data_IF_853773087075
#
_entry.id   IF_853773087075
#
_cell.length_a   1.000
_cell.length_b   1.000
_cell.length_c   1.000
_cell.angle_alpha   90.00
_cell.angle_beta   90.00
_cell.angle_gamma   90.00
#
_symmetry.space_group_name_H-M   'P 1'
#
loop_
_entity.id
_entity.type
_entity.pdbx_description
1 polymer ?
#
# COMPACT_ATOMS: atom_id res chain seq x y z
N UNK A 1 -69.16 25.81 7.54
CA UNK A 1 -68.73 26.18 6.38
C UNK A 1 -68.03 25.19 5.56
N UNK A 2 -68.90 24.61 4.63
CA UNK A 2 -68.57 23.83 3.28
C UNK A 2 -68.68 24.64 2.48
N UNK A 3 -67.27 25.01 2.30
CA UNK A 3 -68.01 25.47 0.12
C UNK A 3 -67.91 24.80 -0.55
N UNK A 4 -68.89 24.73 -1.83
CA UNK A 4 -68.91 23.81 -3.04
C UNK A 4 -67.16 23.89 -3.45
N UNK A 5 -66.67 25.50 -3.46
CA UNK A 5 -65.31 25.96 -4.13
C UNK A 5 -64.37 25.85 -3.65
N UNK A 6 -64.53 25.53 -1.79
CA UNK A 6 -62.93 25.20 -1.54
C UNK A 6 -63.05 24.20 -0.41
N UNK A 7 -63.01 22.87 -0.76
CA UNK A 7 -63.25 21.90 0.32
C UNK A 7 -61.43 21.35 1.22
N UNK A 8 -61.66 22.18 2.80
CA UNK A 8 -60.67 22.42 3.41
C UNK A 8 -60.10 20.83 3.84
N UNK A 9 -61.03 19.78 3.70
CA UNK A 9 -60.62 18.69 4.30
C UNK A 9 -59.91 17.88 3.12
N UNK A 10 -60.34 18.15 1.82
CA UNK A 10 -59.25 17.63 0.87
C UNK A 10 -57.73 18.36 0.63
N UNK A 11 -57.99 19.72 0.99
CA UNK A 11 -56.56 20.50 1.16
C UNK A 11 -55.75 19.82 2.08
N UNK A 12 -56.45 19.08 2.95
CA UNK A 12 -55.75 18.60 4.39
C UNK A 12 -55.15 17.73 3.61
N UNK A 13 -55.54 16.44 3.31
CA UNK A 13 -55.64 15.39 2.63
C UNK A 13 -54.42 15.64 1.70
N UNK A 14 -54.54 16.68 0.74
CA UNK A 14 -53.29 16.71 0.06
C UNK A 14 -52.29 16.93 0.29
N UNK A 15 -52.19 17.69 1.59
CA UNK A 15 -51.01 18.44 2.28
C UNK A 15 -50.32 17.27 2.90
N UNK A 16 -50.90 16.23 3.42
CA UNK A 16 -50.70 15.05 4.30
C UNK A 16 -50.16 14.51 2.94
N UNK A 17 -50.81 14.06 1.95
CA UNK A 17 -50.26 13.12 0.91
C UNK A 17 -48.91 13.72 0.67
N UNK A 18 -49.09 14.66 0.17
CA UNK A 18 -47.83 15.32 -0.64
C UNK A 18 -46.54 15.27 0.77
N UNK A 19 -46.12 15.88 2.16
CA UNK A 19 -45.37 15.32 2.81
C UNK A 19 -45.28 13.93 3.19
N UNK A 20 -45.96 12.99 2.94
CA UNK A 20 -45.49 11.24 2.89
C UNK A 20 -45.09 11.19 1.54
N UNK A 21 -45.29 11.46 0.61
CA UNK A 21 -44.63 11.43 -0.92
C UNK A 21 -43.31 12.00 -0.52
N UNK A 22 -42.95 13.03 0.12
CA UNK A 22 -41.57 13.72 0.40
C UNK A 22 -40.99 13.01 1.17
N UNK A 23 -41.06 12.42 2.53
CA UNK A 23 -40.55 11.62 3.21
C UNK A 23 -40.54 9.65 2.37
N UNK A 24 -41.49 9.83 1.60
CA UNK A 24 -41.07 8.38 1.10
C UNK A 24 -39.99 8.60 -0.32
N UNK A 25 -39.58 9.71 -0.90
CA UNK A 25 -38.74 9.80 -1.84
C UNK A 25 -37.13 10.20 -0.44
N UNK A 26 -37.43 10.70 0.22
CA UNK A 26 -35.90 10.57 1.15
C UNK A 26 -35.58 9.35 1.45
N UNK A 27 -36.74 8.62 1.95
CA UNK A 27 -36.27 7.09 2.00
C UNK A 27 -35.77 6.04 0.82
N UNK A 28 -36.15 6.44 0.22
CA UNK A 28 -35.90 5.62 -1.02
C UNK A 28 -34.55 5.99 -1.50
N UNK A 29 -34.04 7.59 -2.12
CA UNK A 29 -32.73 8.18 -1.79
C UNK A 29 -31.63 7.25 -0.97
N UNK A 30 -32.14 7.39 0.16
CA UNK A 30 -31.32 6.83 1.41
C UNK A 30 -31.40 5.63 0.82
N UNK A 31 -32.00 4.24 0.69
CA UNK A 31 -31.95 3.18 0.73
C UNK A 31 -31.09 2.82 -0.90
N UNK A 32 -31.26 3.44 -1.54
CA UNK A 32 -30.75 3.64 -3.09
C UNK A 32 -29.23 4.25 -3.10
N UNK A 33 -29.21 5.08 -2.12
CA UNK A 33 -27.56 5.55 -2.23
C UNK A 33 -26.75 5.06 -0.88
N UNK A 34 -27.75 4.06 0.04
CA UNK A 34 -27.01 3.55 1.14
C UNK A 34 -26.70 4.38 2.10
N UNK A 35 -26.60 6.05 1.93
CA UNK A 35 -26.50 7.40 2.60
C UNK A 35 -27.48 8.04 3.03
N UNK A 36 -27.18 8.07 4.59
CA UNK A 36 -28.00 8.89 5.55
C UNK A 36 -28.35 10.40 5.18
N UNK A 37 -27.09 10.91 4.51
CA UNK A 37 -27.27 12.26 3.99
C UNK A 37 -26.68 12.05 3.17
N UNK A 38 -26.66 12.31 1.45
CA UNK A 38 -26.53 12.32 0.41
C UNK A 38 -25.73 13.36 -0.24
N UNK A 39 -26.53 14.20 0.17
CA UNK A 39 -26.11 15.50 -0.71
C UNK A 39 -25.96 16.94 0.03
N UNK A 40 -25.13 17.51 -0.11
CA UNK A 40 -24.58 18.78 0.35
C UNK A 40 -25.54 19.59 0.73
N UNK A 41 -26.94 19.67 0.21
CA UNK A 41 -28.23 19.95 0.62
C UNK A 41 -29.13 20.01 1.80
N UNK A 42 -28.72 18.18 2.00
CA UNK A 42 -29.36 17.76 3.36
C UNK A 42 -28.84 17.80 4.59
N UNK A 43 -27.22 18.20 4.36
CA UNK A 43 -26.53 18.43 5.80
C UNK A 43 -25.63 19.04 5.42
N UNK A 44 -24.46 20.01 5.29
CA UNK A 44 -23.55 20.41 4.20
C UNK A 44 -22.09 19.91 5.21
N UNK A 45 -22.33 20.22 6.72
CA UNK A 45 -21.54 19.95 7.98
C UNK A 45 -21.30 18.24 7.77
N UNK A 46 -22.31 17.79 7.85
CA UNK A 46 -22.13 16.36 7.81
C UNK A 46 -21.55 15.47 6.61
N UNK A 47 -22.35 16.91 5.53
CA UNK A 47 -22.15 15.82 3.88
C UNK A 47 -19.99 16.28 4.22
N UNK A 48 -19.67 17.27 4.20
CA UNK A 48 -17.98 17.49 3.85
C UNK A 48 -17.26 16.99 5.34
N UNK A 49 -18.01 16.56 6.14
CA UNK A 49 -16.98 15.39 7.02
C UNK A 49 -17.07 14.41 6.32
N UNK A 50 -17.96 13.57 5.73
CA UNK A 50 -18.33 12.41 5.27
C UNK A 50 -17.30 11.80 3.82
N UNK A 51 -17.43 13.12 3.29
CA UNK A 51 -16.70 13.32 2.18
C UNK A 51 -14.76 13.05 2.03
N UNK A 52 -14.68 13.98 3.22
CA UNK A 52 -13.21 13.60 3.46
C UNK A 52 -12.79 12.48 3.99
N UNK A 53 -14.00 12.20 4.82
CA UNK A 53 -13.84 10.95 5.44
C UNK A 53 -13.61 9.46 4.38
N UNK A 54 -14.72 9.35 3.03
CA UNK A 54 -14.35 8.75 2.16
C UNK A 54 -13.38 8.79 1.22
N UNK A 55 -12.65 10.17 1.19
CA UNK A 55 -11.36 10.62 0.47
C UNK A 55 -10.11 10.22 0.89
N UNK A 56 -10.28 9.87 2.56
CA UNK A 56 -9.38 9.61 3.44
C UNK A 56 -9.51 8.19 3.47
N UNK A 57 -10.26 7.55 3.46
CA UNK A 57 -10.36 5.48 3.62
C UNK A 57 -9.86 5.32 2.20
N UNK A 58 -10.44 5.81 1.03
CA UNK A 58 -9.73 5.76 -0.57
C UNK A 58 -8.38 6.02 -0.79
N UNK A 59 -7.43 6.82 -0.23
CA UNK A 59 -6.11 7.20 -0.13
C UNK A 59 -5.77 6.28 1.08
N UNK A 60 -6.21 5.77 2.53
CA UNK A 60 -5.81 5.13 3.46
C UNK A 60 -5.40 3.34 2.49
N UNK A 61 -6.40 2.84 1.40
CA UNK A 61 -6.49 2.08 0.82
C UNK A 61 -5.32 1.68 0.05
N UNK A 62 -5.46 2.82 -0.70
CA UNK A 62 -4.06 2.84 -1.75
C UNK A 62 -2.63 2.85 -0.81
N UNK A 63 -2.32 3.41 0.23
CA UNK A 63 -1.01 2.84 1.43
C UNK A 63 -1.29 1.84 1.76
N UNK A 64 -2.49 1.18 1.75
CA UNK A 64 -2.11 -0.22 2.18
C UNK A 64 -1.62 -0.88 1.32
N UNK A 65 -2.27 -1.16 0.06
CA UNK A 65 -1.54 -1.70 -1.10
C UNK A 65 -0.15 -1.07 -1.42
N UNK A 66 0.01 0.21 -1.08
CA UNK A 66 1.88 0.41 -1.41
C UNK A 66 2.47 -0.07 -0.23
N UNK A 67 2.29 -0.48 1.08
CA UNK A 67 2.72 -0.92 2.04
C UNK A 67 3.22 -2.58 2.03
N UNK A 68 1.88 -2.73 1.07
CA UNK A 68 1.97 -4.65 0.54
C UNK A 68 3.30 -4.78 -0.59
N UNK A 69 3.20 -3.57 -1.11
CA UNK A 69 4.27 -4.11 -2.31
C UNK A 69 5.44 -3.80 -1.54
N UNK A 70 5.91 -2.66 -0.62
CA UNK A 70 6.98 -2.23 0.23
C UNK A 70 7.42 -3.85 1.40
N UNK A 71 6.67 -4.40 1.61
CA UNK A 71 6.55 -5.26 2.42
C UNK A 71 7.63 -6.82 1.61
N UNK A 72 6.58 -6.87 0.57
CA UNK A 72 6.97 -7.61 -0.36
C UNK A 72 8.23 -7.46 -0.81
N UNK A 73 8.45 -6.57 -1.05
CA UNK A 73 9.84 -5.85 -1.39
C UNK A 73 11.24 -6.59 -0.63
N UNK A 74 10.62 -5.91 0.60
CA UNK A 74 11.60 -6.18 1.77
C UNK A 74 12.13 -7.57 1.71
N UNK A 75 11.06 -8.22 2.22
CA UNK A 75 10.97 -9.98 2.46
C UNK A 75 11.60 -10.66 1.31
N UNK A 76 11.57 -10.07 -0.09
CA UNK A 76 12.34 -10.80 -1.23
C UNK A 76 13.87 -10.72 -0.61
N UNK A 77 14.00 -9.27 -0.45
CA UNK A 77 15.82 -8.88 0.10
C UNK A 77 16.55 -9.86 1.13
N UNK A 78 15.24 -10.01 1.93
CA UNK A 78 15.73 -10.54 3.30
C UNK A 78 15.92 -11.85 3.24
N UNK A 79 15.56 -12.42 2.60
CA UNK A 79 15.15 -14.00 1.66
C UNK A 79 16.69 -14.04 1.28
N UNK A 80 17.09 -13.38 0.22
CA UNK A 80 18.37 -13.17 -0.76
C UNK A 80 19.40 -12.98 0.14
N UNK A 81 19.04 -12.04 1.46
CA UNK A 81 20.32 -11.85 2.09
C UNK A 81 20.21 -13.09 3.05
N UNK A 82 19.13 -13.54 3.12
CA UNK A 82 19.72 -14.90 4.35
C UNK A 82 20.60 -16.18 3.53
N UNK A 83 19.86 -16.32 2.38
CA UNK A 83 20.77 -17.33 1.30
C UNK A 83 21.85 -16.99 1.01
N UNK A 84 22.31 -15.69 0.87
CA UNK A 84 23.74 -14.96 0.83
C UNK A 84 24.96 -15.06 1.75
N UNK A 85 24.34 -15.47 3.16
CA UNK A 85 25.09 -15.72 4.09
C UNK A 85 25.22 -17.54 4.32
N UNK A 86 24.04 -17.90 4.24
CA UNK A 86 24.65 -19.46 4.25
C UNK A 86 25.61 -19.73 2.81
N UNK A 87 25.77 -18.90 1.82
CA UNK A 87 26.78 -19.41 0.78
C UNK A 87 28.40 -18.98 1.19
N UNK A 88 28.07 -17.60 2.04
CA UNK A 88 29.54 -17.04 2.65
C UNK A 88 30.04 -18.00 3.59
N UNK A 89 29.16 -18.34 4.25
CA UNK A 89 29.27 -19.80 5.79
C UNK A 89 30.18 -20.41 5.02
N UNK A 90 29.48 -21.16 3.55
CA UNK A 90 30.15 -22.01 2.95
C UNK A 90 31.61 -21.81 2.66
N UNK A 91 31.24 -20.22 1.34
CA UNK A 91 33.31 -20.24 1.49
C UNK A 91 34.27 -19.57 2.67
N UNK A 92 33.46 -19.98 3.72
CA UNK A 92 34.38 -19.45 4.72
C UNK A 92 34.88 -21.34 5.14
N UNK A 93 34.35 -22.12 5.07
CA UNK A 93 34.51 -23.27 5.90
C UNK A 93 35.70 -23.97 4.35
N UNK A 94 35.19 -23.36 3.37
CA UNK A 94 36.61 -24.00 2.45
C UNK A 94 37.70 -23.32 2.34
N UNK A 95 37.83 -22.19 2.66
CA UNK A 95 38.92 -21.25 2.76
C UNK A 95 39.69 -22.24 4.19
N UNK A 96 38.83 -22.43 5.37
CA UNK A 96 39.47 -23.24 6.70
C UNK A 96 40.24 -24.15 6.09
N UNK A 97 39.40 -25.19 5.32
CA UNK A 97 39.60 -26.10 4.91
C UNK A 97 41.15 -26.57 4.08
N UNK A 98 41.76 -25.20 2.88
CA UNK A 98 42.35 -24.77 2.29
C UNK A 98 43.66 -24.36 3.40
N UNK A 99 43.95 -23.99 4.36
CA UNK A 99 44.54 -23.56 5.79
C UNK A 99 45.51 -25.58 5.81
N UNK A 100 44.52 -26.41 5.73
CA UNK A 100 45.17 -27.46 6.20
C UNK A 100 46.33 -27.90 5.46
N UNK A 101 47.88 -28.53 5.71
CA UNK A 101 48.79 -28.95 4.78
C UNK A 101 48.36 -30.49 3.92
N UNK A 102 48.71 -30.11 2.94
CA UNK A 102 48.60 -31.18 2.10
C UNK A 102 47.93 -30.95 0.71
N UNK A 103 46.64 -30.13 1.42
CA UNK A 103 45.26 -30.32 0.43
C UNK A 103 45.46 -29.20 -1.19
N UNK A 104 44.76 -30.06 -1.85
CA UNK A 104 44.71 -29.41 -2.90
C UNK A 104 43.43 -27.84 -3.48
N UNK A 105 44.72 -26.94 -3.22
CA UNK A 105 44.25 -25.49 -3.41
C UNK A 105 43.67 -25.22 -4.16
N UNK A 106 44.02 -25.69 -5.27
CA UNK A 106 43.42 -25.56 -6.57
C UNK A 106 41.92 -25.73 -7.10
N UNK A 107 41.74 -26.80 -6.48
CA UNK A 107 40.18 -27.61 -6.32
C UNK A 107 39.50 -26.32 -5.20
N UNK A 108 39.56 -26.15 -4.60
CA UNK A 108 39.34 -25.17 -3.44
C UNK A 108 39.09 -24.18 -4.21
N UNK A 109 40.27 -23.28 -4.73
CA UNK A 109 39.97 -22.31 -4.99
C UNK A 109 38.78 -22.20 -6.61
N UNK A 110 39.23 -23.09 -7.29
CA UNK A 110 37.87 -23.35 -8.27
C UNK A 110 36.64 -23.34 -7.49
N UNK A 111 36.10 -24.30 -6.40
CA UNK A 111 34.77 -24.26 -5.35
C UNK A 111 34.46 -23.26 -5.00
N UNK A 112 35.27 -22.53 -4.23
CA UNK A 112 35.21 -21.25 -3.87
C UNK A 112 34.86 -20.06 -5.17
N UNK A 113 35.44 -20.00 -6.30
CA UNK A 113 34.87 -19.56 -7.84
C UNK A 113 33.55 -19.92 -8.00
N UNK A 114 32.91 -20.77 -7.97
CA UNK A 114 31.40 -21.34 -8.08
C UNK A 114 30.61 -20.40 -6.59
N UNK A 115 31.25 -20.56 -5.81
CA UNK A 115 29.93 -20.11 -4.69
C UNK A 115 30.28 -18.82 -4.98
N UNK A 116 31.25 -18.11 -5.01
CA UNK A 116 31.13 -16.57 -5.68
C UNK A 116 30.31 -16.41 -6.76
N UNK A 117 29.99 -17.11 -7.47
CA UNK A 117 29.07 -17.27 -8.67
C UNK A 117 27.90 -17.17 -8.74
N UNK A 118 27.35 -18.41 -7.12
CA UNK A 118 26.19 -18.26 -6.90
C UNK A 118 25.55 -17.26 -5.96
N UNK A 119 26.72 -16.94 -5.64
CA UNK A 119 26.26 -15.19 -4.44
C UNK A 119 25.67 -14.42 -5.72
N UNK A 120 26.02 -14.24 -6.57
CA UNK A 120 25.99 -13.09 -7.67
C UNK A 120 24.51 -13.51 -7.85
N UNK A 121 24.28 -14.80 -8.69
CA UNK A 121 22.97 -15.31 -9.04
C UNK A 121 22.14 -15.16 -7.83
N UNK A 122 22.18 -15.32 -6.79
CA UNK A 122 20.75 -14.98 -5.85
C UNK A 122 21.18 -13.21 -6.11
N UNK A 123 22.04 -12.85 -5.76
CA UNK A 123 21.62 -11.35 -5.70
C UNK A 123 21.06 -10.40 -6.69
N UNK A 124 21.63 -11.42 -7.88
CA UNK A 124 20.56 -10.72 -9.16
C UNK A 124 19.50 -11.47 -9.57
N UNK A 125 19.13 -12.53 -9.10
CA UNK A 125 17.81 -13.01 -8.67
C UNK A 125 16.45 -11.97 -7.80
N UNK A 126 17.42 -11.84 -6.86
CA UNK A 126 16.33 -10.91 -5.61
C UNK A 126 16.15 -9.45 -6.21
N UNK A 127 14.76 -9.90 -7.67
CA UNK A 127 14.18 -8.64 -8.25
C UNK A 127 12.43 -9.11 -8.12
N UNK A 128 12.33 -7.51 -7.27
CA UNK A 128 10.84 -7.77 -6.99
C UNK A 128 9.87 -6.69 -8.40
N UNK A 129 8.98 -7.03 -8.92
CA UNK A 129 8.42 -6.04 -9.73
C UNK A 129 9.57 -5.20 -10.84
N UNK A 130 10.55 -5.69 -11.45
CA UNK A 130 11.56 -5.07 -12.29
C UNK A 130 12.36 -4.41 -11.57
N UNK A 131 12.05 -4.20 -9.80
CA UNK A 131 13.49 -3.59 -9.43
C UNK A 131 14.01 -4.60 -8.26
N UNK A 132 15.85 -4.49 -8.25
CA UNK A 132 16.56 -5.16 -7.50
C UNK A 132 17.28 -4.34 -6.77
N UNK A 133 17.21 -4.92 -5.22
CA UNK A 133 17.94 -4.26 -4.45
C UNK A 133 19.07 -4.24 -3.71
N UNK A 134 19.89 -5.51 -4.00
CA UNK A 134 20.75 -6.08 -3.58
C UNK A 134 22.05 -6.23 -5.03
N UNK A 135 21.61 -6.37 -6.26
CA UNK A 135 22.94 -6.10 -7.71
C UNK A 135 22.10 -4.92 -7.95
N UNK A 136 23.14 -3.56 -7.52
CA UNK A 136 22.72 -2.09 -7.85
C UNK A 136 24.31 -1.90 -7.83
N UNK A 137 23.96 -1.30 -9.55
CA UNK A 137 25.00 -0.32 -10.13
C UNK A 137 25.39 0.60 -9.38
N UNK A 138 26.25 1.21 -8.52
CA UNK A 138 26.30 2.46 -7.86
C UNK A 138 27.29 3.73 -8.21
N UNK A 139 27.55 3.02 -9.89
CA UNK A 139 27.79 3.73 -10.86
C UNK A 139 27.11 4.46 -11.94
N UNK A 140 26.04 3.70 -12.02
CA UNK A 140 25.06 4.46 -12.68
C UNK A 140 24.18 5.54 -12.46
N UNK A 141 23.88 6.76 -13.33
CA UNK A 141 23.84 7.94 -12.81
C UNK A 141 22.34 8.47 -12.47
N UNK A 142 21.68 6.56 -12.92
CA UNK A 142 20.24 6.96 -11.97
C UNK A 142 20.31 6.12 -10.83
N UNK A 143 21.36 6.10 -10.18
CA UNK A 143 21.12 4.82 -8.48
C UNK A 143 20.72 5.75 -7.69
N UNK A 144 19.64 5.29 -7.09
CA UNK A 144 19.27 6.08 -5.95
C UNK A 144 19.68 5.48 -4.74
N UNK A 145 20.16 5.58 -3.64
CA UNK A 145 20.84 4.60 -2.49
C UNK A 145 20.30 4.75 -1.75
N UNK A 146 18.94 5.58 -1.51
CA UNK A 146 18.29 5.66 -0.58
C UNK A 146 16.88 5.15 -0.95
N UNK A 147 15.94 4.11 -0.85
CA UNK A 147 15.07 3.78 -1.28
C UNK A 147 13.56 4.08 -0.32
N UNK A 148 13.04 4.38 -0.90
CA UNK A 148 12.14 4.65 -0.19
C UNK A 148 10.61 4.08 -0.07
N UNK A 149 9.67 3.29 1.22
CA UNK A 149 8.74 2.69 1.31
C UNK A 149 7.59 3.66 2.19
N UNK A 150 6.49 3.17 1.62
CA UNK A 150 5.71 4.20 2.10
C UNK A 150 5.26 3.44 3.69
N UNK A 151 5.05 4.12 4.91
CA UNK A 151 4.59 3.61 5.97
C UNK A 151 3.73 4.10 6.47
N UNK A 152 3.05 5.69 6.60
CA UNK A 152 1.81 5.64 7.14
C UNK A 152 1.23 6.89 5.97
N UNK A 153 0.27 7.05 6.48
CA UNK A 153 -1.05 8.07 6.20
C UNK A 153 -1.57 8.97 7.07
N UNK A 154 -1.10 10.32 6.80
CA UNK A 154 -1.53 10.99 8.09
C UNK A 154 -2.06 12.31 7.41
N UNK A 155 -3.37 12.70 8.44
CA UNK A 155 -4.29 14.05 7.98
C UNK A 155 -4.13 14.93 9.26
N UNK A 156 -3.54 16.64 9.02
CA UNK A 156 -3.35 17.25 9.78
C UNK A 156 -4.43 18.40 9.60
N UNK A 157 -5.56 18.53 9.51
CA UNK A 157 -6.58 19.35 9.19
C UNK A 157 -6.77 19.48 7.56
N UNK A 158 -6.90 20.68 6.91
CA UNK A 158 -6.59 20.52 5.32
C UNK A 158 -5.82 19.45 4.85
N UNK A 159 -4.45 19.26 5.29
CA UNK A 159 -2.94 19.39 5.02
C UNK A 159 -3.18 17.76 4.86
N UNK A 160 -2.93 16.61 3.91
CA UNK A 160 -2.53 15.37 3.63
C UNK A 160 -1.41 14.69 3.68
N UNK A 161 -0.19 13.64 4.09
CA UNK A 161 1.03 13.81 4.07
C UNK A 161 1.06 12.26 4.44
N UNK A 162 1.60 11.79 3.08
CA UNK A 162 2.29 10.27 3.17
C UNK A 162 3.67 10.53 3.84
N UNK A 163 4.11 9.50 4.75
CA UNK A 163 5.51 9.33 5.52
C UNK A 163 5.85 8.31 4.32
N UNK A 164 7.05 8.74 4.23
CA UNK A 164 7.54 7.49 4.14
C UNK A 164 8.92 6.32 4.76
N UNK A 165 9.50 5.36 4.58
CA UNK A 165 10.96 4.98 5.52
C UNK A 165 11.71 4.90 4.60
N UNK A 166 13.07 5.59 5.09
CA UNK A 166 14.19 5.37 4.08
C UNK A 166 14.80 4.24 4.50
N UNK A 167 15.51 3.32 3.60
CA UNK A 167 16.28 1.80 3.73
C UNK A 167 17.48 2.25 2.65
N UNK A 168 18.70 2.53 3.36
CA UNK A 168 19.85 2.64 3.08
C UNK A 168 20.44 1.19 2.23
N UNK A 169 20.89 1.13 1.05
CA UNK A 169 20.60 0.15 -0.27
C UNK A 169 22.61 0.16 -0.39
N UNK A 170 23.57 1.13 0.09
CA UNK A 170 24.49 0.94 -0.41
C UNK A 170 25.45 0.46 0.44
#
# INVERSE_FOLDING_TARGET
MTSIKTNPAAMIALRTLNATNTALQQTQNRVSTGYRVSEASDNAAYWSIATIMRSDSKALSTVQDALGLGTAKIDVTYMSLNSSIDVVDKIKSKLVAAREPGVDKASIQSEITELQAQLRAIADSASFSGENWLSVDSSAGNYVQVKEVVSSFTRAGAGVTVNTIQIDTA
#
